data_IF_519364183212
#
_entry.id   IF_519364183212
#
_cell.length_a   1.000
_cell.length_b   1.000
_cell.length_c   1.000
_cell.angle_alpha   90.00
_cell.angle_beta   90.00
_cell.angle_gamma   90.00
#
_symmetry.space_group_name_H-M   'P 1'
#
loop_
_entity.id
_entity.type
_entity.pdbx_description
1 polymer ?
#
# COMPACT_ATOMS: atom_id res chain seq x y z
N UNK A 1 7.33 -16.73 -13.40
CA UNK A 1 7.69 -15.32 -13.04
C UNK A 1 9.13 -15.45 -14.12
N UNK A 2 9.31 -13.73 -14.92
CA UNK A 2 10.25 -14.01 -15.87
C UNK A 2 11.72 -13.37 -14.65
N UNK A 3 12.83 -13.85 -14.83
CA UNK A 3 13.73 -13.52 -14.39
C UNK A 3 14.20 -12.25 -14.95
N UNK A 4 15.26 -11.48 -13.94
CA UNK A 4 15.94 -10.24 -14.30
C UNK A 4 16.66 -10.41 -15.38
N UNK A 5 17.19 -11.56 -15.76
CA UNK A 5 18.49 -11.57 -16.88
C UNK A 5 17.40 -12.04 -18.02
N UNK A 6 16.17 -12.38 -18.03
CA UNK A 6 15.35 -12.90 -19.13
C UNK A 6 14.52 -11.17 -19.75
N UNK A 7 14.47 -10.67 -18.82
CA UNK A 7 14.23 -9.18 -19.31
C UNK A 7 14.53 -8.14 -19.99
N UNK A 8 15.96 -7.99 -18.88
CA UNK A 8 17.07 -7.61 -20.16
C UNK A 8 17.47 -7.85 -20.94
N UNK A 9 17.88 -9.28 -21.16
CA UNK A 9 18.04 -9.75 -22.81
C UNK A 9 16.92 -9.48 -23.83
N UNK A 10 15.62 -9.81 -23.37
CA UNK A 10 14.74 -9.43 -24.00
C UNK A 10 14.40 -8.11 -24.51
N UNK A 11 14.47 -7.19 -23.32
CA UNK A 11 14.05 -5.26 -23.49
C UNK A 11 15.59 -5.32 -24.83
N UNK A 12 17.51 -5.45 -24.64
CA UNK A 12 17.96 -5.43 -25.28
C UNK A 12 17.58 -5.51 -26.36
N UNK A 13 16.73 -6.90 -26.86
CA UNK A 13 16.92 -7.20 -28.24
C UNK A 13 15.67 -6.31 -29.25
N UNK A 14 14.24 -5.88 -28.50
CA UNK A 14 13.80 -4.99 -28.68
C UNK A 14 14.49 -3.59 -29.20
N UNK A 15 15.36 -3.08 -28.30
CA UNK A 15 15.82 -1.75 -28.31
C UNK A 15 16.79 -1.86 -29.70
N UNK A 16 16.81 -2.91 -29.42
CA UNK A 16 18.29 -3.05 -31.12
C UNK A 16 17.64 -3.38 -32.36
N UNK A 17 16.03 -3.47 -32.06
CA UNK A 17 15.57 -3.68 -33.31
C UNK A 17 14.67 -2.45 -33.54
N UNK A 18 15.21 -1.40 -32.21
CA UNK A 18 14.24 0.06 -33.08
C UNK A 18 12.90 -0.01 -32.20
N UNK A 19 12.43 -0.85 -31.52
CA UNK A 19 11.21 -1.05 -30.86
C UNK A 19 11.39 -0.79 -29.37
N UNK A 20 11.35 0.73 -29.27
CA UNK A 20 11.50 1.12 -28.28
C UNK A 20 10.01 0.39 -27.31
N UNK A 21 9.32 0.71 -27.87
CA UNK A 21 7.45 0.42 -27.12
C UNK A 21 7.46 -1.15 -26.62
N UNK A 22 7.80 -2.46 -27.51
CA UNK A 22 8.30 -3.72 -26.98
C UNK A 22 9.01 -4.14 -25.75
N UNK A 23 9.85 -3.06 -25.46
CA UNK A 23 11.10 -3.01 -24.73
C UNK A 23 10.42 -2.61 -23.40
N UNK A 24 9.20 -1.64 -23.15
CA UNK A 24 8.98 -0.88 -22.48
C UNK A 24 7.50 -2.04 -21.58
N UNK A 25 7.09 -2.14 -22.74
CA UNK A 25 6.34 -3.66 -22.21
C UNK A 25 6.54 -4.61 -21.64
N UNK A 26 7.63 -5.10 -21.87
CA UNK A 26 8.34 -6.14 -21.05
C UNK A 26 9.35 -5.67 -19.72
N UNK A 27 10.00 -4.18 -19.99
CA UNK A 27 10.47 -3.63 -18.83
C UNK A 27 9.58 -3.29 -17.47
N UNK A 28 8.45 -3.04 -18.01
CA UNK A 28 7.29 -1.86 -16.89
C UNK A 28 6.33 -2.75 -15.96
N UNK A 29 6.09 -3.90 -16.67
CA UNK A 29 5.52 -4.71 -15.56
C UNK A 29 6.17 -5.51 -14.33
N UNK A 30 7.33 -5.90 -14.95
CA UNK A 30 8.67 -6.65 -13.86
C UNK A 30 8.74 -5.28 -13.33
N UNK A 31 9.50 -4.21 -13.67
CA UNK A 31 10.17 -3.25 -12.90
C UNK A 31 9.39 -3.07 -11.76
N UNK A 32 7.79 -2.57 -11.53
CA UNK A 32 7.03 -1.82 -10.87
C UNK A 32 7.19 -2.81 -9.89
N UNK A 33 7.18 -4.27 -10.02
CA UNK A 33 6.88 -5.35 -9.07
C UNK A 33 7.94 -5.97 -8.35
N UNK A 34 8.90 -6.82 -9.44
CA UNK A 34 10.18 -7.14 -9.08
C UNK A 34 10.99 -6.74 -7.62
N UNK A 35 11.38 -7.64 -6.82
CA UNK A 35 12.17 -7.63 -6.01
C UNK A 35 13.49 -8.00 -6.18
N UNK A 36 14.75 -7.06 -6.45
CA UNK A 36 16.03 -7.29 -6.91
C UNK A 36 16.69 -6.60 -5.86
N UNK A 37 18.09 -7.86 -6.06
CA UNK A 37 19.36 -6.68 -5.23
C UNK A 37 19.73 -5.69 -5.56
N UNK A 38 20.35 -5.00 -5.45
CA UNK A 38 20.89 -3.73 -5.51
C UNK A 38 21.62 -4.04 -6.97
N UNK A 39 22.31 -4.23 -6.74
CA UNK A 39 23.21 -5.03 -8.62
C UNK A 39 22.37 -4.98 -9.40
N UNK A 40 21.40 -5.91 -9.52
CA UNK A 40 20.18 -5.74 -10.57
C UNK A 40 19.48 -4.53 -11.13
N UNK A 41 19.11 -4.42 -9.79
CA UNK A 41 18.47 -2.97 -9.66
C UNK A 41 19.14 -1.99 -10.41
N UNK A 42 20.64 -1.64 -10.03
CA UNK A 42 21.55 -0.85 -10.52
C UNK A 42 21.54 -1.13 -12.08
N UNK A 43 21.78 -1.89 -12.23
CA UNK A 43 22.03 -2.33 -13.98
C UNK A 43 20.95 -2.62 -14.75
N UNK A 44 19.51 -2.32 -14.17
CA UNK A 44 18.62 -2.40 -15.15
C UNK A 44 18.39 -0.90 -15.09
N UNK A 45 18.69 0.36 -14.13
CA UNK A 45 18.26 1.45 -14.49
C UNK A 45 19.18 1.93 -15.66
N UNK A 46 20.44 1.44 -14.98
CA UNK A 46 21.91 1.98 -16.29
C UNK A 46 21.46 1.64 -17.36
N UNK A 47 21.01 0.50 -17.79
CA UNK A 47 20.76 0.04 -19.25
C UNK A 47 19.09 1.09 -19.46
N UNK A 48 18.21 0.40 -19.02
CA UNK A 48 16.75 1.04 -19.55
C UNK A 48 15.97 2.31 -18.54
N UNK A 49 16.55 2.62 -17.60
CA UNK A 49 16.42 3.68 -16.78
C UNK A 49 15.31 4.99 -17.34
N UNK A 50 15.87 5.12 -18.44
CA UNK A 50 15.34 6.45 -19.20
C UNK A 50 14.51 5.88 -19.76
N UNK A 51 14.40 4.60 -20.71
CA UNK A 51 13.36 4.05 -21.39
C UNK A 51 11.83 3.50 -20.52
N UNK A 52 12.50 3.24 -19.23
CA UNK A 52 11.11 3.21 -18.12
C UNK A 52 10.41 5.22 -17.81
N UNK A 53 9.07 4.55 -17.95
CA UNK A 53 8.57 5.66 -17.56
C UNK A 53 8.60 6.53 -16.48
N UNK A 54 8.76 7.80 -16.04
CA UNK A 54 8.43 8.22 -14.44
C UNK A 54 7.57 7.11 -13.59
N UNK A 55 6.22 7.68 -14.20
CA UNK A 55 4.90 6.88 -13.22
C UNK A 55 5.32 5.45 -12.87
N UNK A 56 6.26 4.51 -13.90
CA UNK A 56 6.49 3.33 -13.45
C UNK A 56 7.28 3.42 -12.55
N UNK A 57 9.10 4.47 -12.05
CA UNK A 57 9.73 4.56 -11.84
C UNK A 57 8.91 5.06 -9.69
N UNK A 58 7.76 5.67 -10.42
CA UNK A 58 7.19 6.31 -9.23
C UNK A 58 6.45 4.76 -8.14
N UNK A 59 5.86 4.64 -8.92
CA UNK A 59 5.14 2.79 -8.08
C UNK A 59 5.87 1.99 -7.55
N UNK A 60 7.12 1.60 -8.80
CA UNK A 60 8.38 1.12 -7.60
C UNK A 60 8.90 1.45 -6.52
N UNK A 61 8.90 2.90 -6.85
CA UNK A 61 9.43 3.57 -5.76
C UNK A 61 8.49 3.61 -4.44
N UNK A 62 7.22 4.09 -4.34
CA UNK A 62 6.31 3.48 -3.29
C UNK A 62 6.10 2.24 -2.53
N UNK A 63 5.99 1.02 -3.80
CA UNK A 63 6.10 -0.16 -3.79
C UNK A 63 7.32 -0.87 -2.87
N UNK A 64 8.19 -0.53 -3.09
CA UNK A 64 9.24 -0.51 -2.17
C UNK A 64 9.89 0.24 -0.81
N UNK A 65 8.57 1.12 -0.97
CA UNK A 65 8.59 1.44 0.40
C UNK A 65 7.53 0.71 1.57
N UNK A 66 6.38 0.25 1.09
CA UNK A 66 5.62 -0.72 1.69
C UNK A 66 5.86 -2.14 1.52
N UNK A 67 7.05 -2.58 0.94
CA UNK A 67 8.09 -3.74 1.36
C UNK A 67 8.98 -3.71 2.54
N UNK A 68 9.60 -2.78 3.33
CA UNK A 68 10.23 -1.92 4.06
C UNK A 68 11.57 -1.96 3.29
N UNK A 69 12.00 -1.90 1.52
CA UNK A 69 13.29 -1.94 0.91
C UNK A 69 13.68 -0.31 0.80
N UNK A 70 13.76 0.37 1.73
CA UNK A 70 13.95 1.86 1.74
C UNK A 70 15.00 2.20 0.76
N UNK A 71 16.00 1.47 0.66
CA UNK A 71 17.38 1.78 0.02
C UNK A 71 16.88 1.72 -1.66
N UNK A 72 16.08 0.52 -1.91
CA UNK A 72 15.41 0.35 -3.40
C UNK A 72 14.40 1.79 -4.30
N UNK A 73 13.60 1.94 -2.89
CA UNK A 73 12.95 3.39 -2.63
C UNK A 73 13.64 4.67 -3.32
N UNK A 74 14.67 4.99 -2.16
CA UNK A 74 15.66 6.19 -2.41
C UNK A 74 16.08 5.75 -3.79
N UNK A 75 16.91 4.49 -4.25
CA UNK A 75 17.55 4.57 -5.29
C UNK A 75 16.65 5.53 -7.00
N UNK A 76 15.25 4.80 -6.61
CA UNK A 76 14.31 5.50 -8.14
C UNK A 76 13.70 6.88 -7.97
N UNK A 77 13.80 7.49 -6.48
CA UNK A 77 13.22 8.72 -6.41
C UNK A 77 13.60 9.68 -7.39
N UNK A 78 14.40 9.84 -7.53
CA UNK A 78 14.71 11.04 -8.25
C UNK A 78 14.56 10.42 -9.93
N UNK A 79 14.57 9.24 -10.25
CA UNK A 79 13.64 8.98 -12.00
C UNK A 79 12.36 8.98 -11.88
N UNK A 80 11.78 9.07 -10.32
CA UNK A 80 10.51 8.73 -10.33
C UNK A 80 9.77 10.70 -10.31
N UNK A 81 10.68 11.43 -10.16
CA UNK A 81 10.52 13.15 -9.81
C UNK A 81 9.75 13.24 -8.04
N UNK A 82 10.01 12.13 -7.27
CA UNK A 82 9.71 12.21 -6.11
C UNK A 82 10.43 12.24 -5.15
N UNK A 83 11.78 12.97 -5.25
CA UNK A 83 12.70 12.70 -3.81
C UNK A 83 12.12 13.33 -2.52
N UNK A 84 11.66 14.58 -2.65
CA UNK A 84 11.01 15.03 -0.98
C UNK A 84 9.77 13.97 -0.69
N UNK A 85 9.34 13.42 -1.38
CA UNK A 85 8.33 12.24 -0.73
C UNK A 85 9.21 11.64 -0.28
N UNK A 86 9.98 10.76 -0.81
CA UNK A 86 11.37 9.76 -0.55
C UNK A 86 12.03 10.27 0.64
N UNK A 87 12.25 11.20 0.73
CA UNK A 87 13.19 11.64 1.89
C UNK A 87 12.26 11.77 3.33
N UNK A 88 11.23 12.04 3.22
CA UNK A 88 9.94 12.71 4.33
C UNK A 88 9.91 11.17 4.14
N UNK A 89 9.42 10.52 3.71
CA UNK A 89 8.68 8.91 4.05
C UNK A 89 9.71 7.96 4.65
N UNK A 90 11.23 7.99 4.52
CA UNK A 90 11.81 7.85 5.16
C UNK A 90 12.10 8.51 6.42
N UNK A 91 11.81 9.96 7.01
CA UNK A 91 12.61 10.18 7.76
C UNK A 91 11.13 9.73 8.72
N UNK A 92 9.98 9.91 7.82
CA UNK A 92 8.44 9.17 8.74
C UNK A 92 9.36 7.94 9.89
N UNK A 93 9.42 6.45 9.04
CA UNK A 93 9.56 5.61 9.25
C UNK A 93 10.49 5.41 10.03
N UNK A 94 11.44 6.27 9.99
CA UNK A 94 12.47 6.14 11.06
C UNK A 94 11.89 6.47 12.49
N UNK A 95 11.39 7.65 12.20
CA UNK A 95 10.79 8.26 13.44
C UNK A 95 12.16 9.52 13.41
N UNK A 96 11.94 10.21 12.85
CA UNK A 96 13.34 10.88 12.87
C UNK A 96 12.67 12.59 12.87
N UNK A 97 13.50 13.42 13.84
CA UNK A 97 12.89 14.43 14.62
C UNK A 97 12.41 15.39 13.70
N UNK A 98 12.85 15.61 12.05
CA UNK A 98 12.71 16.70 11.20
C UNK A 98 11.43 15.87 10.36
N UNK A 99 11.13 14.66 10.93
CA UNK A 99 9.94 14.17 9.89
C UNK A 99 8.42 14.91 9.48
N UNK A 100 8.17 15.36 10.19
CA UNK A 100 7.26 16.60 10.27
C UNK A 100 7.42 17.54 9.77
N UNK A 101 8.51 18.01 9.39
CA UNK A 101 9.21 19.21 8.57
C UNK A 101 9.29 18.81 7.08
N UNK A 102 9.67 17.44 6.91
CA UNK A 102 9.95 17.19 5.93
C UNK A 102 8.56 16.41 5.23
N UNK A 103 7.46 16.12 5.99
CA UNK A 103 6.09 15.91 5.45
C UNK A 103 5.53 16.91 5.16
N UNK A 104 5.62 18.00 5.57
CA UNK A 104 4.85 19.78 5.12
C UNK A 104 5.89 20.04 3.96
N UNK A 105 7.14 19.52 3.93
CA UNK A 105 7.44 20.05 3.00
C UNK A 105 7.45 19.29 1.65
N UNK A 106 6.89 18.43 1.29
CA UNK A 106 6.40 17.40 0.40
C UNK A 106 5.54 18.45 -0.65
N UNK A 107 6.19 18.65 -2.27
CA UNK A 107 5.43 19.83 -3.26
C UNK A 107 3.93 18.88 -3.46
N UNK A 108 3.12 19.18 -3.35
CA UNK A 108 1.55 18.89 -3.53
C UNK A 108 1.53 17.63 -4.56
N UNK A 109 2.58 17.92 -6.18
CA UNK A 109 2.09 17.11 -7.25
C UNK A 109 3.22 15.58 -7.00
N UNK A 110 3.87 15.61 -5.51
CA UNK A 110 4.01 14.45 -5.12
C UNK A 110 3.24 13.55 -4.14
N UNK A 111 2.04 14.63 -3.43
CA UNK A 111 1.51 14.02 -2.80
C UNK A 111 -0.09 12.88 -3.33
N UNK A 112 0.75 11.51 -3.49
CA UNK A 112 -0.10 10.29 -4.06
C UNK A 112 -0.45 9.75 -2.67
N UNK A 113 -1.18 8.68 -3.09
CA UNK A 113 -1.15 7.67 -1.84
C UNK A 113 -0.07 7.25 -0.89
N UNK A 114 1.10 7.20 -1.24
CA UNK A 114 2.06 7.11 0.13
C UNK A 114 2.42 8.11 0.89
N UNK A 115 2.10 9.40 0.20
CA UNK A 115 2.23 10.50 0.82
C UNK A 115 1.55 10.55 2.34
N UNK A 116 -0.02 9.93 1.93
CA UNK A 116 -0.72 9.67 3.10
C UNK A 116 -0.70 8.32 3.67
N UNK A 117 -0.50 7.73 3.50
CA UNK A 117 0.40 6.58 4.23
C UNK A 117 1.43 7.03 5.28
N UNK A 118 2.78 7.11 4.65
CA UNK A 118 4.04 7.96 5.30
C UNK A 118 3.46 8.76 6.55
N UNK A 119 2.50 9.60 6.63
CA UNK A 119 2.25 10.66 7.42
C UNK A 119 1.13 9.61 8.11
N UNK A 120 0.37 8.92 7.67
CA UNK A 120 -0.40 7.93 9.01
C UNK A 120 0.52 7.35 9.87
N UNK A 121 1.58 6.72 9.34
CA UNK A 121 2.26 5.82 9.92
C UNK A 121 3.20 6.56 10.94
N UNK A 122 3.93 8.06 10.41
CA UNK A 122 4.32 9.08 11.34
C UNK A 122 3.53 9.15 12.65
N UNK A 123 2.36 9.80 12.54
CA UNK A 123 1.47 10.19 13.51
C UNK A 123 1.12 9.16 14.59
N UNK A 124 0.79 7.97 13.64
CA UNK A 124 0.44 6.35 14.32
C UNK A 124 1.88 6.65 15.22
N UNK A 125 3.03 6.28 15.06
CA UNK A 125 4.13 6.12 16.03
C UNK A 125 4.20 7.46 17.18
N UNK A 126 3.84 8.34 17.22
CA UNK A 126 3.90 9.11 17.62
C UNK A 126 2.50 8.90 18.80
N UNK A 127 1.30 8.30 18.53
CA UNK A 127 0.68 7.61 18.96
C UNK A 127 -0.52 9.00 18.95
N UNK A 128 -0.59 10.16 17.98
CA UNK A 128 -1.79 10.80 17.46
C UNK A 128 -2.39 10.13 16.62
N UNK A 129 -3.48 8.87 17.01
CA UNK A 129 -3.88 8.06 16.27
C UNK A 129 -5.70 8.91 16.00
N UNK A 130 -5.82 9.70 16.76
CA UNK A 130 -7.07 10.87 15.90
C UNK A 130 -6.46 11.55 14.56
N UNK A 131 -5.48 12.31 14.73
CA UNK A 131 -4.28 12.56 13.15
C UNK A 131 -4.35 11.80 12.36
N UNK A 132 -3.63 10.34 12.86
CA UNK A 132 -3.62 9.20 11.89
C UNK A 132 -4.79 8.92 10.93
N UNK A 133 -5.92 8.50 11.48
CA UNK A 133 -7.19 8.57 11.28
C UNK A 133 -7.50 10.12 10.31
N UNK A 134 -7.71 10.82 10.76
CA UNK A 134 -8.04 12.07 9.61
C UNK A 134 -7.55 11.65 8.31
N UNK A 135 -5.59 11.57 8.51
CA UNK A 135 -4.75 11.37 7.51
C UNK A 135 -5.65 10.31 6.60
N UNK A 136 -5.57 8.89 7.28
CA UNK A 136 -5.93 7.69 6.17
C UNK A 136 -7.62 8.30 5.53
N UNK A 137 -8.39 8.91 6.01
CA UNK A 137 -9.89 9.08 5.83
C UNK A 137 -9.47 10.21 4.41
N UNK A 138 -8.65 10.89 4.50
CA UNK A 138 -8.48 11.44 3.25
C UNK A 138 -7.47 10.96 2.03
N UNK A 139 -7.27 10.06 2.60
CA UNK A 139 -6.40 9.00 1.50
C UNK A 139 -7.14 8.34 0.06
N UNK A 140 -6.75 8.59 -1.45
CA UNK A 140 -7.47 7.82 -1.75
C UNK A 140 -8.34 6.23 -1.45
N UNK A 141 -9.32 5.81 -1.88
CA UNK A 141 -10.01 4.46 -1.23
C UNK A 141 -9.73 3.53 -2.54
N UNK A 142 -9.83 4.10 -3.65
CA UNK A 142 -9.90 3.58 -4.74
C UNK A 142 -8.28 2.04 -4.75
N UNK A 143 -9.01 0.83 -5.15
CA UNK A 143 -7.65 0.33 -5.39
C UNK A 143 -6.53 0.41 -6.63
N UNK A 144 -6.70 0.86 -7.34
CA UNK A 144 -6.01 1.50 -8.52
C UNK A 144 -4.89 2.44 -8.12
N UNK A 145 -5.05 3.58 -7.14
CA UNK A 145 -4.62 4.46 -6.57
C UNK A 145 -3.78 3.81 -5.95
N UNK A 146 -3.97 2.98 -4.86
CA UNK A 146 -2.48 2.81 -4.02
C UNK A 146 -1.76 1.78 -4.01
N UNK A 147 -1.12 1.40 -4.75
CA UNK A 147 0.10 1.14 -5.66
C UNK A 147 0.14 -0.47 -4.80
N UNK A 148 -0.25 -0.66 -3.21
CA UNK A 148 -0.30 -1.90 -3.03
C UNK A 148 -1.75 -2.02 -1.65
N UNK A 149 -2.38 -2.05 -2.13
CA UNK A 149 -3.78 -2.42 -1.29
C UNK A 149 -3.85 -2.93 0.09
N UNK A 150 -2.92 -4.25 -0.23
CA UNK A 150 -2.69 -5.28 1.05
C UNK A 150 -1.89 -4.40 1.84
N UNK A 151 -0.84 -3.39 1.93
CA UNK A 151 -0.04 -2.60 2.99
C UNK A 151 -1.03 -1.49 3.55
N UNK A 152 -1.31 -1.15 2.64
CA UNK A 152 -3.02 -0.16 3.24
C UNK A 152 -3.64 -0.67 4.17
N UNK A 153 -4.67 -1.76 3.91
CA UNK A 153 -5.00 -2.76 4.83
C UNK A 153 -4.56 -2.91 6.24
N UNK A 154 -3.31 -3.39 6.16
CA UNK A 154 -1.99 -3.67 7.29
C UNK A 154 -2.50 -1.95 8.04
N UNK A 155 -1.81 -1.08 7.67
CA UNK A 155 -1.82 0.18 8.48
C UNK A 155 -3.29 0.52 8.98
N UNK A 156 -4.44 0.22 7.92
CA UNK A 156 -5.98 0.41 8.57
C UNK A 156 -6.32 -0.22 9.45
N UNK A 157 -6.12 -1.98 9.55
CA UNK A 157 -6.08 -2.58 10.49
C UNK A 157 -5.50 -1.84 11.69
N UNK A 158 -3.70 -1.86 12.05
CA UNK A 158 -2.96 -1.45 13.67
C UNK A 158 -3.95 -0.11 13.89
N UNK A 159 -3.64 0.91 12.88
CA UNK A 159 -4.85 2.11 13.54
C UNK A 159 -6.08 1.76 14.21
N UNK A 160 -7.09 0.85 13.36
CA UNK A 160 -8.02 0.67 14.11
C UNK A 160 -8.47 0.21 15.54
N UNK A 161 -7.62 -1.05 15.67
CA UNK A 161 -6.93 -1.51 16.99
C UNK A 161 -6.45 -0.53 17.91
N UNK A 162 -5.91 0.48 17.51
CA UNK A 162 -5.08 1.46 18.76
C UNK A 162 -6.82 2.48 18.78
N UNK A 163 -7.55 2.66 18.02
CA UNK A 163 -8.47 3.43 18.16
C UNK A 163 -9.54 2.85 18.90
N UNK A 164 -9.85 1.76 18.85
CA UNK A 164 -10.57 0.63 19.38
C UNK A 164 -10.24 0.68 20.75
N UNK A 165 -8.94 0.66 21.18
CA UNK A 165 -8.52 0.47 22.57
C UNK A 165 -8.56 1.99 23.40
N UNK A 166 -8.70 3.10 22.36
CA UNK A 166 -8.85 4.16 23.11
C UNK A 166 -10.58 4.51 23.68
N UNK A 167 -11.35 3.17 22.45
CA UNK A 167 -12.71 3.63 23.03
C UNK A 167 -13.36 4.39 21.31
N UNK A 168 -12.65 4.79 20.64
CA UNK A 168 -13.67 5.34 19.27
C UNK A 168 -13.54 4.07 18.49
N UNK A 169 -14.57 3.05 18.84
CA UNK A 169 -15.25 2.13 17.86
C UNK A 169 -15.77 3.10 16.45
N UNK A 170 -16.07 4.50 16.44
CA UNK A 170 -17.05 4.53 15.36
C UNK A 170 -16.49 5.22 14.66
N UNK A 171 -14.68 5.70 14.47
CA UNK A 171 -13.42 6.21 13.77
C UNK A 171 -13.19 4.61 13.14
N UNK A 172 -12.65 3.85 14.47
CA UNK A 172 -12.31 2.27 14.26
C UNK A 172 -13.45 1.58 12.83
N UNK A 173 -14.60 1.70 12.74
CA UNK A 173 -15.50 1.17 12.24
C UNK A 173 -15.33 1.76 10.80
N UNK A 174 -15.16 3.25 10.53
CA UNK A 174 -15.05 3.79 9.63
C UNK A 174 -13.67 3.17 8.29
N UNK A 175 -12.71 3.05 9.70
CA UNK A 175 -10.99 2.95 8.93
C UNK A 175 -11.48 1.74 8.03
N UNK A 176 -12.17 0.79 8.75
CA UNK A 176 -11.89 -0.57 7.86
C UNK A 176 -12.50 -0.97 7.02
N UNK A 177 -13.92 -0.43 7.05
CA UNK A 177 -15.00 -0.57 6.40
C UNK A 177 -14.64 0.66 5.06
N UNK A 178 -13.62 1.26 4.97
CA UNK A 178 -12.94 1.80 3.58
C UNK A 178 -11.76 0.84 2.94
N UNK A 179 -11.89 -0.59 3.37
CA UNK A 179 -10.59 -0.94 2.93
C UNK A 179 -10.89 -1.01 1.75
N UNK A 180 -9.74 -1.70 1.23
CA UNK A 180 -9.31 -1.96 -0.48
C UNK A 180 -8.86 -2.92 -0.63
N UNK A 181 -8.55 -3.65 -0.15
CA UNK A 181 -7.41 -4.85 0.22
C UNK A 181 -7.88 -5.45 -0.95
N UNK A 182 -6.81 -6.28 -1.25
CA UNK A 182 -6.62 -6.87 -2.96
C UNK A 182 -6.57 -8.93 -2.59
N UNK A 183 -5.81 -9.05 -2.08
CA UNK A 183 -6.26 -10.50 -1.30
C UNK A 183 -7.50 -11.20 -0.76
N UNK A 184 -8.11 -12.12 -1.30
CA UNK A 184 -9.26 -12.55 -0.63
C UNK A 184 -8.96 -12.84 0.74
N UNK A 185 -7.65 -12.93 1.73
CA UNK A 185 -7.42 -13.53 3.19
C UNK A 185 -7.61 -12.10 3.84
N UNK A 186 -7.17 -11.00 3.58
CA UNK A 186 -7.04 -9.04 3.72
C UNK A 186 -8.67 -9.00 3.54
N UNK A 187 -9.04 -8.98 2.68
CA UNK A 187 -10.30 -8.84 2.04
C UNK A 187 -11.23 -9.50 3.37
N UNK A 188 -11.19 -10.61 3.82
CA UNK A 188 -11.84 -11.11 4.69
C UNK A 188 -11.34 -10.72 5.86
N UNK A 189 -10.26 -10.31 6.20
CA UNK A 189 -10.00 -9.90 7.48
C UNK A 189 -10.50 -8.41 7.59
N UNK A 190 -10.53 -7.93 6.54
CA UNK A 190 -11.18 -6.32 6.93
C UNK A 190 -12.70 -6.58 6.93
N UNK A 191 -13.29 -7.33 6.54
CA UNK A 191 -14.62 -7.33 6.58
C UNK A 191 -14.85 -8.02 7.68
N UNK A 192 -14.07 -8.78 8.43
CA UNK A 192 -14.45 -9.76 9.96
C UNK A 192 -14.15 -8.81 10.73
N UNK A 193 -12.87 -7.81 10.69
CA UNK A 193 -12.94 -6.22 11.34
C UNK A 193 -14.31 -5.78 11.75
N UNK A 194 -14.53 -4.80 10.59
CA UNK A 194 -15.55 -4.20 10.22
C UNK A 194 -16.77 -4.85 10.85
N UNK A 195 -17.08 -5.91 10.55
CA UNK A 195 -17.98 -6.78 10.86
C UNK A 195 -18.70 -6.88 12.75
N UNK A 196 -17.39 -6.96 13.28
CA UNK A 196 -17.11 -7.11 14.70
C UNK A 196 -17.05 -5.77 15.66
N UNK A 197 -16.90 -4.94 14.48
CA UNK A 197 -16.84 -3.48 15.27
C UNK A 197 -18.09 -2.89 15.23
N UNK A 198 -18.90 -3.14 14.27
CA UNK A 198 -20.55 -3.24 13.83
C UNK A 198 -21.43 -3.70 14.70
N UNK A 199 -20.84 -5.42 15.14
CA UNK A 199 -21.50 -5.61 16.03
C UNK A 199 -21.49 -5.46 17.42
N UNK A 200 -20.09 -5.24 17.80
CA UNK A 200 -19.83 -5.26 19.25
C UNK A 200 -19.42 -3.48 19.81
N UNK A 201 -19.20 -2.51 18.84
CA UNK A 201 -18.69 -1.56 18.94
C UNK A 201 -20.15 0.15 19.04
N UNK A 202 -20.64 -0.54 17.68
CA UNK A 202 -22.19 0.14 17.03
C UNK A 202 -23.19 -0.39 17.79
N UNK A 203 -23.14 -1.71 18.27
CA UNK A 203 -24.47 -2.36 18.14
C UNK A 203 -25.41 -2.79 17.29
N UNK A 204 -25.02 -2.86 16.17
CA UNK A 204 -26.02 -2.92 14.97
C UNK A 204 -25.48 -4.46 14.06
N UNK A 205 -26.12 -5.16 14.81
CA UNK A 205 -26.18 -6.64 14.11
C UNK A 205 -26.57 -6.81 13.00
N UNK A 206 -27.42 -5.65 11.84
CA UNK A 206 -27.61 -5.87 10.53
C UNK A 206 -26.63 -5.30 9.75
N UNK A 207 -25.64 -4.31 10.33
CA UNK A 207 -24.40 -3.78 9.52
C UNK A 207 -23.14 -4.59 9.51
N UNK A 208 -23.26 -5.77 10.73
CA UNK A 208 -22.34 -6.75 11.28
C UNK A 208 -22.79 -7.75 10.09
N UNK A 209 -23.89 -7.93 9.79
CA UNK A 209 -24.26 -9.48 9.14
C UNK A 209 -24.20 -9.22 7.61
N UNK A 210 -24.28 -7.61 7.35
CA UNK A 210 -23.11 -7.67 5.80
C UNK A 210 -21.89 -8.03 5.81
N UNK A 211 -21.29 -7.52 6.50
CA UNK A 211 -19.43 -7.56 6.15
C UNK A 211 -19.60 -9.12 6.90
N UNK A 212 -20.16 -9.97 7.74
CA UNK A 212 -20.00 -11.52 7.68
C UNK A 212 -20.28 -12.19 6.68
N UNK A 213 -21.18 -11.60 5.44
CA UNK A 213 -21.81 -12.23 4.21
C UNK A 213 -20.62 -12.34 3.20
N UNK A 214 -20.30 -10.95 3.70
CA UNK A 214 -19.00 -10.66 2.51
C UNK A 214 -17.87 -11.81 2.88
N UNK A 215 -17.22 -12.23 3.72
CA UNK A 215 -16.31 -13.33 4.36
C UNK A 215 -16.74 -14.28 3.65
N UNK A 216 -17.96 -14.96 3.32
CA UNK A 216 -18.61 -16.65 2.75
C UNK A 216 -18.59 -15.91 0.85
N UNK A 217 -18.38 -14.61 0.63
CA UNK A 217 -18.31 -14.36 -0.81
C UNK A 217 -16.62 -14.96 -1.01
N UNK A 218 -16.11 -14.58 -0.32
CA UNK A 218 -14.34 -13.89 -0.75
C UNK A 218 -13.50 -15.51 0.05
N UNK A 219 -14.10 -16.09 0.88
CA UNK A 219 -13.67 -17.79 1.55
C UNK A 219 -12.99 -18.51 0.59
N UNK A 220 -11.87 -18.66 0.60
CA UNK A 220 -11.24 -19.60 0.19
C UNK A 220 -10.80 -20.81 0.60
N UNK A 221 -11.56 -21.13 1.79
CA UNK A 221 -11.52 -22.56 2.63
C UNK A 221 -11.84 -22.68 3.57
N UNK A 222 -12.70 -23.89 4.25
CA UNK A 222 -13.52 -24.10 4.81
C UNK A 222 -13.62 -23.59 6.16
N UNK A 223 -12.37 -23.48 6.86
CA UNK A 223 -12.17 -22.65 8.01
C UNK A 223 -12.88 -20.95 7.78
N UNK A 224 -12.13 -20.31 6.87
CA UNK A 224 -12.89 -18.98 6.81
C UNK A 224 -14.25 -18.79 6.75
N UNK A 225 -15.37 -19.90 6.07
CA UNK A 225 -17.01 -20.07 5.39
C UNK A 225 -17.04 -20.57 7.02
N UNK A 226 -16.40 -21.39 7.98
CA UNK A 226 -17.03 -21.93 9.56
C UNK A 226 -16.99 -20.38 10.54
N UNK A 227 -15.91 -19.74 10.16
CA UNK A 227 -16.24 -18.65 10.89
C UNK A 227 -16.88 -17.01 10.26
N UNK A 228 -17.05 -17.22 9.18
CA UNK A 228 -18.32 -16.45 8.78
C UNK A 228 -20.00 -16.70 8.97
N UNK A 229 -20.10 -18.27 8.91
CA UNK A 229 -21.24 -18.90 9.36
C UNK A 229 -21.49 -18.70 11.26
N UNK A 230 -20.28 -18.79 11.96
CA UNK A 230 -20.40 -18.60 12.78
C UNK A 230 -20.68 -17.32 13.40
N UNK A 231 -20.42 -16.51 12.72
CA UNK A 231 -20.91 -14.96 13.48
C UNK A 231 -21.79 -14.62 12.59
N UNK A 232 -22.84 -15.20 11.68
CA UNK A 232 -23.31 -14.73 10.75
C UNK A 232 -25.10 -15.42 11.72
N UNK A 233 -24.29 -16.61 12.46
CA UNK A 233 -25.68 -17.07 13.28
C UNK A 233 -25.90 -16.23 14.83
N UNK A 234 -24.75 -15.48 14.67
CA UNK A 234 -24.95 -15.16 16.56
C UNK A 234 -25.10 -13.64 16.42
#
# INVERSE_FOLDING_TARGET
PQTVDVVMVLARAYVSSGNAKAARSVLSPFWRTAILDAKDEAALIKEFGALVPAADHRFRMERMFYADRVNSALRVAGLAGAQQLADAWVAADRGDKNAAKLLKAVPVAQRSAGYFFAQAEYLRKQEDFAGAAAVVMKAPADRESLVDPDAWWVERRVLSRELVDQGDMKTAYKIVAMHAAESAANAAEAEFHAGWYALRGLSDPKLAATHFARIAELAQGPMTLSRAYYWLGR
#
